data_IF_896194302887
#
_entry.id   IF_896194302887
#
_cell.length_a   1.000
_cell.length_b   1.000
_cell.length_c   1.000
_cell.angle_alpha   90.00
_cell.angle_beta   90.00
_cell.angle_gamma   90.00
#
_symmetry.space_group_name_H-M   'P 1'
#
loop_
_entity.id
_entity.type
_entity.pdbx_description
1 polymer ?
#
# COMPACT_ATOMS: atom_id res chain seq x y z
N UNK A 1 -33.24 -14.33 -15.87
CA UNK A 1 -32.43 -14.80 -15.09
C UNK A 1 -32.79 -16.85 -15.03
N UNK A 2 -33.80 -16.92 -15.86
CA UNK A 2 -34.25 -18.43 -16.01
C UNK A 2 -32.85 -19.06 -16.98
N UNK A 3 -32.94 -18.19 -18.40
CA UNK A 3 -31.71 -18.28 -19.08
C UNK A 3 -30.56 -18.08 -18.67
N UNK A 4 -30.33 -17.41 -18.12
CA UNK A 4 -28.74 -16.92 -17.57
C UNK A 4 -28.06 -18.36 -16.53
N UNK A 5 -29.48 -19.08 -15.80
CA UNK A 5 -29.09 -20.28 -15.15
C UNK A 5 -29.03 -21.67 -16.25
N UNK A 6 -29.68 -21.74 -17.22
CA UNK A 6 -29.57 -22.61 -18.02
C UNK A 6 -28.34 -22.46 -18.97
N UNK A 7 -27.96 -21.35 -19.45
CA UNK A 7 -26.49 -21.04 -19.98
C UNK A 7 -25.10 -21.66 -18.90
N UNK A 8 -25.27 -20.95 -17.90
CA UNK A 8 -24.34 -21.56 -16.82
C UNK A 8 -24.29 -23.31 -16.56
N UNK A 9 -25.47 -23.77 -16.59
CA UNK A 9 -25.78 -25.28 -16.48
C UNK A 9 -25.19 -25.72 -17.83
N UNK A 10 -25.50 -25.23 -18.91
CA UNK A 10 -25.77 -26.59 -20.13
C UNK A 10 -24.38 -25.94 -21.20
N UNK A 11 -23.10 -24.90 -21.04
CA UNK A 11 -22.47 -24.41 -21.86
C UNK A 11 -21.36 -24.20 -20.90
N UNK A 12 -20.17 -25.25 -21.46
CA UNK A 12 -18.83 -25.49 -21.03
C UNK A 12 -17.95 -24.58 -21.25
N UNK A 13 -17.69 -23.40 -20.20
CA UNK A 13 -16.85 -22.31 -20.18
C UNK A 13 -17.96 -21.18 -20.05
N UNK A 14 -18.69 -21.02 -19.98
CA UNK A 14 -20.26 -19.82 -19.72
C UNK A 14 -20.60 -19.82 -18.34
N UNK A 15 -20.10 -20.84 -17.30
CA UNK A 15 -20.37 -20.65 -15.94
C UNK A 15 -19.84 -18.99 -15.62
N UNK A 16 -18.62 -18.53 -15.58
CA UNK A 16 -18.05 -17.22 -15.40
C UNK A 16 -18.64 -16.19 -17.02
N UNK A 17 -18.66 -16.83 -17.80
CA UNK A 17 -18.91 -15.73 -19.16
C UNK A 17 -20.63 -15.21 -19.18
N UNK A 18 -21.53 -15.98 -18.61
CA UNK A 18 -22.58 -15.49 -18.34
C UNK A 18 -22.92 -14.39 -17.52
N UNK A 19 -22.11 -13.85 -16.55
CA UNK A 19 -21.45 -13.02 -15.17
C UNK A 19 -21.17 -11.94 -15.97
N UNK A 20 -20.40 -12.03 -17.15
CA UNK A 20 -19.47 -10.58 -17.56
C UNK A 20 -19.97 -10.82 -18.92
N UNK A 21 -21.03 -11.42 -19.22
CA UNK A 21 -21.88 -11.34 -20.93
C UNK A 21 -22.75 -10.05 -20.50
N UNK A 22 -23.03 -9.12 -21.29
CA UNK A 22 -23.88 -7.99 -21.12
C UNK A 22 -25.05 -8.39 -20.94
N UNK A 23 -25.46 -9.54 -20.88
CA UNK A 23 -27.04 -10.53 -20.83
C UNK A 23 -27.20 -9.88 -19.89
N UNK A 24 -26.70 -10.42 -17.97
CA UNK A 24 -26.86 -10.06 -16.79
C UNK A 24 -26.80 -8.51 -16.76
N UNK A 25 -25.81 -8.17 -16.82
CA UNK A 25 -25.69 -6.27 -17.07
C UNK A 25 -26.43 -5.35 -17.24
N UNK A 26 -27.56 -5.74 -18.57
CA UNK A 26 -28.52 -5.18 -19.59
C UNK A 26 -30.17 -5.90 -18.55
N UNK A 27 -29.99 -7.09 -18.22
CA UNK A 27 -31.20 -7.05 -17.27
C UNK A 27 -31.63 -6.66 -16.13
N UNK A 28 -30.27 -6.09 -15.13
CA UNK A 28 -30.02 -5.41 -14.06
C UNK A 28 -30.25 -3.72 -14.40
N UNK A 29 -29.55 -3.62 -15.20
CA UNK A 29 -29.69 -1.96 -16.01
C UNK A 29 -31.04 -1.32 -16.50
N UNK A 30 -31.92 -2.74 -16.60
CA UNK A 30 -33.62 -2.40 -17.21
C UNK A 30 -34.06 -2.25 -16.01
N UNK A 31 -33.50 -3.40 -15.22
CA UNK A 31 -34.82 -3.57 -13.65
C UNK A 31 -34.79 -1.94 -13.06
N UNK A 32 -33.04 -1.52 -13.06
CA UNK A 32 -32.69 0.06 -12.04
C UNK A 32 -33.61 0.93 -12.86
N UNK A 33 -33.63 1.36 -14.34
CA UNK A 33 -34.05 2.25 -15.25
C UNK A 33 -35.69 2.18 -15.24
N UNK A 34 -36.32 1.18 -15.21
CA UNK A 34 -37.76 0.97 -14.91
C UNK A 34 -38.48 2.49 -13.89
N UNK A 35 -38.86 3.04 -14.32
CA UNK A 35 -39.58 4.42 -13.08
C UNK A 35 -41.11 3.38 -12.65
N UNK A 36 -41.33 2.45 -13.12
CA UNK A 36 -43.05 2.48 -12.72
C UNK A 36 -43.43 1.13 -12.33
N UNK A 37 -42.43 0.39 -11.73
CA UNK A 37 -42.67 -1.07 -11.30
C UNK A 37 -41.95 -1.62 -9.56
N UNK A 38 -42.15 -0.71 -9.25
CA UNK A 38 -42.12 -1.17 -7.28
C UNK A 38 -42.19 -3.15 -7.18
N UNK A 39 -43.30 -3.49 -8.33
CA UNK A 39 -43.67 -4.98 -7.95
C UNK A 39 -42.69 -5.56 -8.96
N UNK A 40 -42.22 -5.05 -9.98
CA UNK A 40 -40.76 -5.56 -11.13
C UNK A 40 -39.43 -6.13 -10.18
N UNK A 41 -38.87 -4.70 -9.42
CA UNK A 41 -38.10 -4.88 -8.13
C UNK A 41 -38.35 -5.96 -7.42
N UNK A 42 -39.24 -5.83 -6.30
CA UNK A 42 -39.87 -6.56 -5.29
C UNK A 42 -39.72 -8.02 -5.65
N UNK A 43 -40.33 -8.40 -6.80
CA UNK A 43 -40.14 -9.74 -7.52
C UNK A 43 -39.22 -10.07 -8.07
N UNK A 44 -38.00 -9.63 -8.52
CA UNK A 44 -36.91 -9.67 -8.58
C UNK A 44 -35.90 -9.83 -7.31
N UNK A 45 -36.19 -9.04 -6.69
CA UNK A 45 -35.41 -8.93 -5.19
C UNK A 45 -35.89 -10.49 -3.99
N UNK A 46 -37.40 -10.28 -4.50
CA UNK A 46 -37.93 -11.64 -3.46
C UNK A 46 -37.40 -13.40 -4.30
N UNK A 47 -37.49 -13.34 -5.45
CA UNK A 47 -37.26 -15.10 -5.87
C UNK A 47 -36.04 -14.90 -6.29
N UNK A 48 -35.00 -13.84 -6.32
CA UNK A 48 -33.44 -13.87 -6.97
C UNK A 48 -32.38 -13.43 -6.17
N UNK A 49 -32.47 -11.94 -5.85
CA UNK A 49 -31.52 -11.31 -4.89
C UNK A 49 -31.22 -11.85 -3.82
N UNK A 50 -32.22 -12.10 -2.68
CA UNK A 50 -32.74 -12.45 -1.33
C UNK A 50 -32.10 -14.28 -1.59
N UNK A 51 -32.62 -15.08 -2.43
CA UNK A 51 -32.21 -16.44 -2.61
C UNK A 51 -31.18 -16.85 -2.87
N UNK A 52 -30.65 -16.16 -3.46
CA UNK A 52 -29.02 -16.56 -4.54
C UNK A 52 -27.93 -15.43 -4.16
N UNK A 53 -26.84 -16.25 -3.64
CA UNK A 53 -25.75 -15.02 -3.11
C UNK A 53 -25.15 -14.68 -4.14
N UNK A 54 -24.73 -15.53 -5.25
CA UNK A 54 -23.91 -14.96 -6.42
C UNK A 54 -24.83 -14.20 -7.20
N UNK A 55 -26.23 -13.79 -7.79
CA UNK A 55 -27.07 -13.10 -8.01
C UNK A 55 -26.87 -11.82 -7.48
N UNK A 56 -26.88 -12.13 -6.07
CA UNK A 56 -27.00 -10.61 -4.79
C UNK A 56 -25.32 -10.02 -5.34
N UNK A 57 -24.39 -10.96 -5.08
CA UNK A 57 -23.02 -9.93 -5.51
C UNK A 57 -22.91 -9.78 -6.56
N UNK A 58 -23.40 -10.00 -7.84
CA UNK A 58 -22.82 -10.07 -9.09
C UNK A 58 -23.78 -8.66 -9.23
N UNK A 59 -25.14 -8.25 -8.86
CA UNK A 59 -26.00 -7.42 -8.83
C UNK A 59 -25.26 -6.35 -7.73
N UNK A 60 -24.53 -5.90 -6.45
CA UNK A 60 -23.91 -5.02 -6.19
C UNK A 60 -22.41 -5.11 -6.76
N UNK A 61 -21.77 -5.71 -8.13
CA UNK A 61 -20.91 -5.39 -8.51
C UNK A 61 -21.28 -4.52 -10.09
N UNK A 62 -22.69 -4.93 -10.57
CA UNK A 62 -23.14 -3.97 -11.55
C UNK A 62 -23.32 -2.33 -10.97
N UNK A 63 -24.07 -2.40 -9.63
CA UNK A 63 -24.35 -1.10 -9.39
C UNK A 63 -23.06 0.13 -8.57
N UNK A 64 -21.93 -1.03 -8.04
CA UNK A 64 -21.03 -0.45 -7.88
C UNK A 64 -20.64 0.69 -9.53
N UNK A 65 -20.26 -0.11 -10.86
CA UNK A 65 -20.02 0.20 -11.71
C UNK A 65 -20.73 1.75 -12.14
N UNK A 66 -22.02 0.91 -12.18
CA UNK A 66 -22.65 2.46 -12.50
C UNK A 66 -22.50 3.46 -11.60
N UNK A 67 -22.97 3.33 -10.65
CA UNK A 67 -22.63 4.40 -10.03
C UNK A 67 -20.76 4.74 -9.67
N UNK A 68 -19.83 4.31 -10.09
CA UNK A 68 -18.33 4.66 -10.13
C UNK A 68 -18.44 5.27 -11.72
N UNK A 69 -19.35 5.27 -12.55
CA UNK A 69 -19.49 6.02 -14.00
C UNK A 69 -19.68 7.24 -13.80
N UNK A 70 -20.65 7.35 -12.88
CA UNK A 70 -21.24 8.68 -12.40
C UNK A 70 -20.08 9.44 -11.75
N UNK A 71 -18.62 9.54 -12.55
CA UNK A 71 -17.60 10.12 -11.91
C UNK A 71 -17.69 12.24 -11.52
N UNK A 72 -18.92 12.58 -12.08
CA UNK A 72 -18.93 14.40 -12.75
C UNK A 72 -19.51 14.62 -11.35
N UNK A 73 -18.70 14.94 -10.77
CA UNK A 73 -19.10 15.74 -9.07
C UNK A 73 -19.69 17.06 -9.64
N UNK A 74 -20.92 17.73 -9.05
CA UNK A 74 -21.31 18.96 -9.36
C UNK A 74 -20.81 19.83 -8.35
N UNK A 75 -19.59 20.70 -8.92
CA UNK A 75 -19.28 21.97 -7.94
C UNK A 75 -20.55 22.60 -7.60
N UNK A 76 -20.48 23.38 -6.53
CA UNK A 76 -21.62 23.80 -5.63
C UNK A 76 -22.14 25.07 -6.54
N UNK A 77 -21.52 25.76 -7.22
CA UNK A 77 -22.12 26.70 -8.20
C UNK A 77 -22.79 26.00 -10.01
N UNK A 78 -22.84 24.22 -10.19
CA UNK A 78 -23.11 23.83 -11.40
C UNK A 78 -24.32 23.96 -11.45
N UNK A 79 -24.78 24.79 -12.47
CA UNK A 79 -25.69 25.03 -12.84
C UNK A 79 -26.40 23.71 -14.07
N UNK A 80 -27.18 23.14 -13.52
CA UNK A 80 -27.84 21.94 -14.53
C UNK A 80 -28.83 22.51 -15.78
N UNK A 81 -28.17 22.46 -16.70
CA UNK A 81 -28.75 22.89 -18.30
C UNK A 81 -29.18 22.09 -19.00
N UNK A 82 -28.53 20.43 -18.91
CA UNK A 82 -29.31 19.64 -19.93
C UNK A 82 -29.99 18.21 -19.28
N UNK A 83 -31.16 19.09 -19.15
CA UNK A 83 -32.36 17.64 -19.03
C UNK A 83 -32.81 16.59 -19.98
N UNK A 84 -32.85 15.59 -19.89
CA UNK A 84 -33.60 14.72 -20.79
C UNK A 84 -35.06 14.75 -20.59
N UNK A 85 -35.85 15.72 -19.67
CA UNK A 85 -37.08 15.76 -20.08
C UNK A 85 -37.23 16.93 -20.03
N UNK A 86 -38.05 17.69 -20.65
CA UNK A 86 -38.27 19.13 -20.45
C UNK A 86 -38.86 19.81 -19.20
N UNK A 87 -40.18 18.91 -18.71
CA UNK A 87 -40.72 18.89 -17.72
C UNK A 87 -39.86 19.20 -16.28
N UNK A 88 -38.50 18.55 -16.23
CA UNK A 88 -37.74 18.45 -14.88
C UNK A 88 -37.42 19.56 -14.51
N UNK A 89 -36.95 21.09 -15.04
CA UNK A 89 -36.63 22.33 -14.82
C UNK A 89 -37.44 22.68 -13.98
N UNK A 90 -38.56 22.75 -13.24
CA UNK A 90 -39.79 22.76 -12.77
C UNK A 90 -39.51 22.11 -11.58
N UNK A 91 -38.69 21.09 -10.98
CA UNK A 91 -38.64 19.99 -10.45
C UNK A 91 -37.40 20.46 -9.37
N UNK A 92 -37.23 21.25 -8.19
CA UNK A 92 -36.25 21.67 -7.30
C UNK A 92 -35.44 20.38 -6.85
N UNK A 93 -35.99 19.30 -6.94
CA UNK A 93 -35.50 17.98 -6.22
C UNK A 93 -34.15 18.04 -7.46
N UNK A 94 -34.58 17.79 -8.82
CA UNK A 94 -33.58 17.75 -9.90
C UNK A 94 -32.78 19.27 -10.17
N UNK A 95 -32.61 19.93 -9.93
CA UNK A 95 -32.05 21.64 -10.03
C UNK A 95 -31.32 21.79 -8.42
N UNK A 96 -30.88 21.21 -7.17
CA UNK A 96 -30.44 21.45 -6.56
C UNK A 96 -29.11 20.33 -6.11
N UNK A 97 -27.70 20.61 -6.11
CA UNK A 97 -26.79 20.38 -6.11
C UNK A 97 -27.07 19.41 -4.71
N UNK A 98 -27.15 19.70 -3.69
CA UNK A 98 -27.62 18.92 -2.39
C UNK A 98 -28.52 17.75 -2.67
N UNK A 99 -29.76 17.58 -3.59
CA UNK A 99 -30.39 17.30 -3.34
C UNK A 99 -30.07 15.86 -4.52
N UNK A 100 -29.15 15.84 -5.82
CA UNK A 100 -28.23 15.11 -5.98
C UNK A 100 -27.01 14.65 -4.92
N UNK A 101 -26.75 15.03 -4.16
CA UNK A 101 -25.58 14.62 -3.25
C UNK A 101 -26.27 14.00 -2.59
N UNK A 102 -27.51 14.08 -1.72
CA UNK A 102 -27.79 13.93 -0.85
C UNK A 102 -28.55 12.05 -1.43
N UNK A 103 -29.05 11.91 -2.78
CA UNK A 103 -29.46 10.46 -3.48
C UNK A 103 -28.17 9.69 -3.45
N UNK A 104 -27.04 10.27 -4.47
CA UNK A 104 -26.04 9.56 -4.38
C UNK A 104 -25.21 9.08 -2.77
N UNK A 105 -25.81 9.91 -1.98
CA UNK A 105 -24.94 9.53 -0.60
C UNK A 105 -25.84 8.27 -0.20
N UNK A 106 -27.02 8.36 -0.39
CA UNK A 106 -28.30 7.28 0.23
C UNK A 106 -28.13 6.02 -0.65
N UNK A 107 -27.41 6.39 -1.82
CA UNK A 107 -27.12 4.88 -2.64
C UNK A 107 -25.68 4.18 -2.79
N UNK A 108 -24.64 5.04 -2.18
CA UNK A 108 -23.81 4.67 -1.74
C UNK A 108 -23.61 4.20 -0.87
N UNK A 109 -24.91 4.83 0.61
CA UNK A 109 -24.92 3.96 2.16
C UNK A 109 -25.59 2.58 1.87
N UNK A 110 -26.76 2.64 0.91
CA UNK A 110 -27.00 1.44 0.74
C UNK A 110 -26.34 0.19 0.35
N UNK A 111 -25.30 0.64 -0.58
CA UNK A 111 -24.30 -0.37 -1.12
C UNK A 111 -23.19 -0.91 0.00
N UNK A 112 -23.10 0.47 0.71
CA UNK A 112 -21.98 -0.02 2.20
C UNK A 112 -22.83 -0.94 3.19
N UNK A 113 -23.93 -0.87 3.31
CA UNK A 113 -24.65 -2.06 4.28
C UNK A 113 -24.90 -2.92 3.82
N UNK A 114 -24.79 -3.49 2.73
CA UNK A 114 -24.21 -4.78 1.86
C UNK A 114 -23.17 -5.73 2.53
N UNK A 115 -23.61 -6.78 2.27
CA UNK A 115 -22.54 -7.84 2.75
C UNK A 115 -21.02 -7.81 1.34
N UNK A 116 -20.51 -6.68 1.59
CA UNK A 116 -19.22 -6.22 0.59
C UNK A 116 -18.64 -7.60 0.94
N UNK A 117 -18.24 -8.32 -0.58
CA UNK A 117 -16.89 -8.71 -0.52
C UNK A 117 -15.52 -8.32 -0.66
N UNK A 118 -14.48 -9.00 -0.12
CA UNK A 118 -13.14 -8.42 -0.14
C UNK A 118 -12.42 -7.83 -1.40
N UNK A 119 -13.16 -8.34 -2.77
CA UNK A 119 -12.34 -7.82 -3.47
C UNK A 119 -13.12 -6.50 -4.01
N UNK A 120 -14.52 -6.15 -3.63
CA UNK A 120 -15.38 -5.47 -3.78
C UNK A 120 -14.80 -4.23 -2.76
N UNK A 121 -15.02 -4.61 -1.59
CA UNK A 121 -13.83 -3.55 -0.73
C UNK A 121 -12.76 -2.87 -0.79
N UNK A 122 -12.29 -3.86 -1.68
CA UNK A 122 -10.80 -3.33 -2.02
C UNK A 122 -10.65 -2.32 -3.01
N UNK A 123 -11.97 -2.61 -4.49
CA UNK A 123 -12.31 -1.43 -5.09
C UNK A 123 -13.03 -0.33 -4.55
N UNK A 124 -14.17 -0.01 -4.02
CA UNK A 124 -14.46 0.48 -3.32
C UNK A 124 -13.83 1.80 -2.58
N UNK A 125 -12.56 0.90 -1.55
CA UNK A 125 -11.74 1.80 -0.89
C UNK A 125 -10.16 2.42 -1.64
N UNK A 126 -10.15 2.24 -2.83
CA UNK A 126 -8.81 2.71 -3.73
C UNK A 126 -10.04 3.96 -4.04
N UNK A 127 -10.90 4.18 -4.62
CA UNK A 127 -12.35 4.94 -5.21
C UNK A 127 -12.28 6.04 -3.95
N UNK A 128 -12.43 5.35 -2.92
CA UNK A 128 -13.00 6.26 -1.61
C UNK A 128 -13.03 7.93 -1.68
N UNK A 129 -11.59 7.98 -1.74
CA UNK A 129 -11.18 9.84 -1.38
C UNK A 129 -11.68 10.38 -2.56
N UNK A 130 -12.03 10.08 -3.84
CA UNK A 130 -11.79 11.15 -5.21
C UNK A 130 -13.53 10.64 -5.79
N UNK A 131 -13.36 9.64 -5.27
CA UNK A 131 -15.18 9.61 -6.60
C UNK A 131 -16.08 9.18 -5.17
N UNK A 132 -16.29 8.71 -3.54
CA UNK A 132 -17.13 8.37 -3.40
C UNK A 132 -17.29 9.74 -1.75
N UNK A 133 -16.17 10.07 -1.21
CA UNK A 133 -16.30 11.06 -0.32
C UNK A 133 -16.93 12.31 -0.79
N UNK A 134 -16.48 12.45 -2.06
CA UNK A 134 -16.89 14.24 -2.07
C UNK A 134 -18.80 14.24 -2.79
N UNK A 135 -19.20 12.72 -2.53
CA UNK A 135 -20.59 12.93 -2.74
C UNK A 135 -21.31 13.37 -1.56
N UNK A 136 -20.78 12.82 -0.36
CA UNK A 136 -21.26 12.76 0.72
C UNK A 136 -21.23 14.12 1.58
N UNK A 137 -22.33 14.56 1.83
CA UNK A 137 -22.92 15.80 2.54
C UNK A 137 -22.04 15.65 3.67
N UNK A 138 -22.62 14.39 4.76
CA UNK A 138 -22.35 13.89 5.67
C UNK A 138 -21.25 12.93 5.66
N UNK A 139 -19.96 13.22 5.25
CA UNK A 139 -19.13 12.00 4.89
C UNK A 139 -18.97 11.18 6.52
N UNK A 140 -18.98 11.91 7.68
CA UNK A 140 -18.77 11.00 8.92
C UNK A 140 -19.84 10.09 9.06
N UNK A 141 -20.69 9.65 7.90
CA UNK A 141 -21.73 8.00 7.89
C UNK A 141 -20.39 7.36 7.43
N UNK A 142 -19.14 7.59 6.93
CA UNK A 142 -18.43 6.40 6.28
C UNK A 142 -17.22 6.42 6.98
N UNK A 143 -17.37 6.88 8.18
CA UNK A 143 -16.08 6.40 9.30
C UNK A 143 -16.15 5.08 10.07
N UNK A 144 -17.41 4.17 10.42
CA UNK A 144 -17.40 3.12 10.70
C UNK A 144 -17.21 2.16 9.44
N UNK A 145 -17.58 2.38 8.44
CA UNK A 145 -17.15 1.34 7.73
C UNK A 145 -15.53 1.52 6.70
N UNK A 146 -14.95 2.61 7.18
CA UNK A 146 -13.35 2.69 7.02
C UNK A 146 -13.28 2.60 8.06
N UNK A 147 -13.27 2.58 9.54
CA UNK A 147 -12.63 1.99 10.54
C UNK A 147 -12.89 0.67 10.70
N UNK A 148 -13.92 -0.17 10.02
CA UNK A 148 -13.99 -1.37 10.49
C UNK A 148 -13.01 -2.16 9.01
N UNK A 149 -13.53 -1.66 8.04
CA UNK A 149 -12.22 -1.94 7.25
C UNK A 149 -10.60 -1.55 7.37
N UNK A 150 -10.09 -0.62 8.18
CA UNK A 150 -9.07 -0.63 8.41
C UNK A 150 -8.57 -1.42 9.71
N UNK A 151 -9.47 -2.04 10.51
CA UNK A 151 -9.09 -3.07 11.61
C UNK A 151 -9.12 -4.68 10.93
N UNK A 152 -9.56 -4.67 9.75
CA UNK A 152 -9.47 -5.89 8.95
C UNK A 152 -7.66 -6.39 8.80
N UNK A 153 -6.84 -5.60 8.71
CA UNK A 153 -5.46 -5.67 8.08
C UNK A 153 -5.12 -5.78 7.36
N UNK A 154 -4.07 -5.95 7.11
CA UNK A 154 -3.25 -6.17 5.47
C UNK A 154 -3.89 -4.84 4.70
N UNK A 155 -3.51 -5.47 3.40
CA UNK A 155 -3.83 -4.24 2.38
C UNK A 155 -4.91 -3.71 1.92
N UNK A 156 -6.25 -4.31 2.69
CA UNK A 156 -7.46 -3.89 3.07
C UNK A 156 -7.31 -2.42 4.08
N UNK A 157 -6.36 -2.13 4.93
CA UNK A 157 -5.89 -1.27 5.59
C UNK A 157 -5.46 -0.28 5.22
N UNK A 158 -4.61 -0.59 4.36
CA UNK A 158 -4.05 0.52 3.60
C UNK A 158 -4.16 1.35 2.80
N UNK A 159 -5.65 0.88 2.16
CA UNK A 159 -6.15 1.54 1.25
C UNK A 159 -7.52 2.48 2.22
N UNK A 160 -7.99 1.86 3.14
CA UNK A 160 -8.50 2.55 4.46
C UNK A 160 -8.14 3.73 5.21
N UNK A 161 -6.44 3.25 5.38
CA UNK A 161 -6.10 4.42 5.86
C UNK A 161 -5.91 5.81 5.02
N UNK A 162 -6.17 5.80 3.51
CA UNK A 162 -6.50 7.22 2.86
C UNK A 162 -7.74 7.95 3.23
N UNK A 163 -9.05 7.19 3.45
CA UNK A 163 -10.32 7.76 3.48
C UNK A 163 -10.16 8.63 5.09
N UNK A 164 -10.32 7.59 5.82
CA UNK A 164 -9.70 7.87 7.47
C UNK A 164 -8.91 9.21 7.19
N UNK A 165 -8.01 9.30 6.60
CA UNK A 165 -7.20 10.73 6.53
C UNK A 165 -7.77 11.24 6.13
N UNK A 166 -8.37 11.92 5.01
CA UNK A 166 -9.44 12.66 4.41
C UNK A 166 -10.45 13.12 5.42
N UNK A 167 -11.04 12.37 6.14
CA UNK A 167 -11.87 11.91 7.37
C UNK A 167 -11.47 13.38 8.83
N UNK A 168 -10.25 12.87 9.01
CA UNK A 168 -9.44 13.46 10.20
C UNK A 168 -9.29 14.75 9.48
N UNK A 169 -8.51 15.04 8.36
CA UNK A 169 -8.32 16.43 8.07
C UNK A 169 -9.31 17.66 7.43
N UNK A 170 -10.48 16.58 7.01
CA UNK A 170 -11.59 17.91 6.42
C UNK A 170 -12.49 17.95 7.33
N UNK A 171 -12.89 17.04 8.39
CA UNK A 171 -13.89 16.78 9.17
C UNK A 171 -13.76 16.89 10.91
N UNK A 172 -11.90 16.96 11.03
CA UNK A 172 -11.53 16.99 12.51
C UNK A 172 -12.17 15.48 13.12
N UNK A 173 -12.21 14.52 12.34
CA UNK A 173 -12.49 13.35 13.48
C UNK A 173 -11.63 12.50 13.91
N UNK A 174 -11.46 12.45 15.39
CA UNK A 174 -10.29 11.50 15.58
C UNK A 174 -10.45 10.09 15.93
N UNK A 175 -9.32 9.45 15.39
CA UNK A 175 -9.57 7.98 15.40
C UNK A 175 -8.50 7.98 17.03
N UNK A 176 -9.26 6.92 17.45
CA UNK A 176 -8.67 6.88 18.94
C UNK A 176 -7.15 5.55 19.02
N UNK A 177 -5.88 6.42 18.88
CA UNK A 177 -4.93 5.65 19.40
C UNK A 177 -4.07 5.31 17.87
N UNK A 178 -4.38 6.25 17.02
CA UNK A 178 -3.96 6.22 15.31
C UNK A 178 -2.50 6.18 15.23
N UNK A 179 -1.74 6.68 16.05
CA UNK A 179 -0.30 6.13 15.78
C UNK A 179 -0.13 4.53 16.21
N UNK A 180 -0.44 4.08 17.32
CA UNK A 180 -0.30 2.41 17.61
C UNK A 180 -0.22 1.93 16.68
N UNK A 181 -2.27 2.04 16.27
CA UNK A 181 -2.58 1.35 15.38
C UNK A 181 -1.98 1.56 13.74
N UNK A 182 -0.98 2.76 13.30
CA UNK A 182 0.01 3.20 12.45
C UNK A 182 0.97 2.25 12.38
N UNK A 183 1.64 2.26 13.31
CA UNK A 183 2.81 1.46 13.91
C UNK A 183 2.86 -0.04 14.20
N UNK A 184 1.62 -0.47 14.32
CA UNK A 184 1.48 -1.86 13.76
C UNK A 184 1.29 -2.32 12.09
N UNK A 185 1.02 -1.77 11.30
CA UNK A 185 0.24 -1.64 9.90
C UNK A 185 2.16 -1.67 9.10
N UNK A 186 2.95 -0.93 9.83
CA UNK A 186 4.65 -1.49 9.86
C UNK A 186 4.59 -2.87 10.09
N UNK A 187 4.24 -3.59 9.02
CA UNK A 187 4.74 -5.07 8.69
C UNK A 187 5.25 -5.00 8.08
N UNK A 188 6.15 -6.67 7.97
CA UNK A 188 7.00 -7.53 6.95
C UNK A 188 5.98 -6.96 5.15
N UNK A 189 4.98 -7.46 5.08
CA UNK A 189 4.50 -7.35 4.11
C UNK A 189 4.00 -5.98 3.07
N UNK A 190 4.24 -4.84 3.78
CA UNK A 190 4.17 -3.34 3.74
C UNK A 190 5.42 -3.06 2.98
N UNK A 191 6.36 -3.34 3.02
CA UNK A 191 7.32 -3.23 1.68
C UNK A 191 7.04 -3.59 0.88
N UNK A 192 6.67 -4.93 0.75
CA UNK A 192 6.33 -5.80 -0.58
C UNK A 192 5.04 -5.89 -1.35
N UNK A 193 4.21 -4.55 -0.76
CA UNK A 193 3.01 -4.21 -1.17
C UNK A 193 2.85 -3.39 -2.51
N UNK A 194 1.95 -3.62 -3.31
CA UNK A 194 2.28 -2.44 -4.52
C UNK A 194 1.43 -1.54 -3.83
N UNK A 195 1.04 -1.48 -2.81
CA UNK A 195 0.68 0.09 -2.50
C UNK A 195 1.37 1.07 -1.76
N UNK A 196 2.25 0.57 -1.31
CA UNK A 196 3.04 1.17 -0.03
C UNK A 196 4.13 2.42 -0.77
N UNK A 197 3.76 3.12 -2.17
CA UNK A 197 4.21 4.60 -2.20
C UNK A 197 2.77 5.46 -1.84
N UNK A 198 1.70 5.06 -1.72
CA UNK A 198 0.31 5.31 -1.38
C UNK A 198 0.20 5.70 0.79
N UNK A 199 0.89 4.88 0.90
CA UNK A 199 1.22 4.47 2.24
C UNK A 199 2.11 5.55 3.22
N UNK A 200 3.83 5.49 1.96
CA UNK A 200 4.63 6.47 2.65
C UNK A 200 4.50 7.79 2.28
N UNK A 201 3.67 8.21 1.65
CA UNK A 201 3.21 9.76 0.98
C UNK A 201 1.88 9.93 2.12
N UNK A 202 1.15 9.42 2.68
CA UNK A 202 0.32 9.50 4.13
C UNK A 202 1.15 9.69 5.62
N UNK A 203 2.06 8.66 5.21
CA UNK A 203 3.01 8.56 6.25
C UNK A 203 4.19 9.44 6.72
N UNK A 204 4.28 10.26 5.47
CA UNK A 204 4.61 11.56 5.64
C UNK A 204 4.00 12.57 6.22
N UNK A 205 3.02 12.79 5.34
CA UNK A 205 1.99 13.76 6.29
C UNK A 205 1.67 13.53 7.61
N UNK A 206 1.56 12.17 8.46
CA UNK A 206 1.32 12.17 9.81
C UNK A 206 2.55 11.89 10.50
N UNK A 207 3.80 11.87 10.21
CA UNK A 207 4.91 12.48 10.72
C UNK A 207 5.35 13.46 10.96
N UNK A 208 4.91 14.50 10.00
CA UNK A 208 5.08 15.87 9.70
C UNK A 208 4.58 16.55 10.89
N UNK A 209 4.13 16.30 11.65
CA UNK A 209 3.30 16.91 13.32
C UNK A 209 3.91 16.69 14.05
N UNK A 210 4.19 18.48 13.98
CA UNK A 210 4.43 19.23 15.06
C UNK A 210 4.64 18.83 16.77
N UNK A 211 3.08 17.59 16.82
CA UNK A 211 2.76 17.64 18.04
C UNK A 211 3.24 16.14 18.78
N UNK A 212 4.57 15.35 17.78
CA UNK A 212 4.43 13.96 18.18
C UNK A 212 5.63 14.23 19.34
N UNK A 213 6.04 12.58 20.07
CA UNK A 213 7.23 13.14 20.34
C UNK A 213 8.20 12.30 20.02
N UNK A 214 9.41 12.92 20.42
CA UNK A 214 10.40 11.97 19.94
C UNK A 214 10.84 10.88 20.22
N UNK A 215 10.17 10.04 21.38
CA UNK A 215 9.92 8.70 21.40
C UNK A 215 9.28 7.86 20.52
N UNK A 216 8.11 8.62 19.90
CA UNK A 216 7.35 8.22 19.13
C UNK A 216 8.00 7.84 17.80
N UNK A 217 8.70 9.33 17.67
CA UNK A 217 9.12 8.99 16.06
C UNK A 217 10.50 8.13 15.89
N UNK A 218 11.54 7.78 17.13
CA UNK A 218 12.44 7.20 17.11
C UNK A 218 12.01 5.69 16.92
N UNK A 219 11.03 5.33 17.63
CA UNK A 219 10.13 3.99 17.13
C UNK A 219 9.68 3.75 16.11
N UNK A 220 9.53 4.39 15.10
CA UNK A 220 8.78 5.16 14.04
C UNK A 220 10.17 4.41 13.17
N UNK A 221 11.31 5.45 13.27
CA UNK A 221 12.49 5.40 12.52
C UNK A 221 12.94 3.93 12.75
N UNK A 222 13.36 3.00 13.72
CA UNK A 222 13.83 2.06 14.23
C UNK A 222 12.91 0.66 14.14
N UNK A 223 11.92 0.93 13.87
CA UNK A 223 10.97 -0.13 13.47
C UNK A 223 11.19 -0.17 11.93
N UNK A 224 10.82 1.22 10.91
CA UNK A 224 11.42 1.15 9.72
C UNK A 224 12.89 0.72 9.05
N UNK A 225 13.88 0.71 9.75
CA UNK A 225 15.16 0.25 10.16
C UNK A 225 15.37 -0.84 9.96
N UNK A 226 14.58 -1.98 11.03
CA UNK A 226 14.49 -2.93 10.79
C UNK A 226 13.77 -4.15 9.72
N UNK A 227 12.92 -3.30 9.68
CA UNK A 227 11.86 -3.72 7.96
C UNK A 227 12.84 -3.83 6.77
N UNK A 228 13.85 -2.57 6.91
CA UNK A 228 14.66 -2.29 5.81
C UNK A 228 15.86 -3.29 5.40
N UNK A 229 15.83 -4.48 6.46
CA UNK A 229 16.77 -5.32 6.00
C UNK A 229 16.58 -6.42 5.89
N UNK A 230 15.12 -6.80 5.73
CA UNK A 230 14.84 -7.57 4.33
C UNK A 230 14.22 -7.23 3.09
N UNK A 231 13.83 -5.55 3.17
CA UNK A 231 13.18 -5.11 2.09
C UNK A 231 13.30 -4.75 0.73
N UNK A 232 12.81 -5.15 -0.46
CA UNK A 232 13.33 -4.79 -1.42
C UNK A 232 14.02 -3.68 -1.90
N UNK A 233 15.26 -3.52 -2.79
CA UNK A 233 15.99 -2.25 -2.53
C UNK A 233 15.32 -0.90 -3.10
N UNK A 234 14.25 -1.35 -3.88
CA UNK A 234 12.66 -0.51 -4.37
C UNK A 234 12.50 0.42 -3.19
N UNK A 235 12.19 -0.40 -1.95
CA UNK A 235 11.38 0.03 -0.67
C UNK A 235 12.85 0.94 0.13
N UNK A 236 13.56 0.71 0.00
CA UNK A 236 14.57 0.84 0.89
C UNK A 236 15.60 2.35 0.34
N UNK A 237 15.30 2.77 -1.05
CA UNK A 237 15.38 4.21 -1.69
C UNK A 237 14.30 4.92 -1.12
N UNK A 238 13.13 4.73 -1.04
CA UNK A 238 12.11 5.61 -0.35
C UNK A 238 12.50 5.64 1.54
N UNK A 239 12.40 4.57 2.10
CA UNK A 239 13.42 4.18 3.74
C UNK A 239 13.82 5.70 3.84
N UNK A 240 15.54 5.40 3.31
CA UNK A 240 16.63 6.16 3.80
C UNK A 240 15.91 7.58 3.74
N UNK A 241 15.97 8.54 2.64
CA UNK A 241 15.54 9.63 2.37
C UNK A 241 14.40 10.00 3.65
N UNK A 242 13.51 9.29 4.05
CA UNK A 242 12.47 9.37 4.32
C UNK A 242 13.14 9.50 6.39
N UNK A 243 13.86 8.70 6.35
CA UNK A 243 14.59 8.73 7.37
C UNK A 243 15.12 9.45 8.03
N UNK A 244 16.27 10.00 6.88
CA UNK A 244 16.89 11.45 7.08
C UNK A 244 16.12 12.72 7.59
N UNK A 245 15.42 13.05 6.79
CA UNK A 245 14.20 13.55 6.92
C UNK A 245 13.81 13.86 8.12
N UNK A 246 12.94 12.72 9.26
CA UNK A 246 12.45 12.60 10.46
C UNK A 246 13.78 12.82 11.10
N UNK A 247 14.69 12.48 10.83
CA UNK A 247 15.90 12.59 11.92
C UNK A 247 16.74 14.20 11.78
N UNK A 248 16.72 14.96 10.75
CA UNK A 248 16.86 16.52 10.19
C UNK A 248 15.59 17.06 11.16
N UNK A 249 14.26 17.20 11.06
CA UNK A 249 12.82 17.52 11.73
C UNK A 249 13.23 17.34 13.35
N UNK A 250 13.72 16.11 13.78
CA UNK A 250 13.64 15.90 15.33
C UNK A 250 14.97 15.48 16.08
N UNK A 251 16.20 16.69 16.09
CA UNK A 251 17.32 16.38 16.39
C UNK A 251 17.40 15.31 17.93
N UNK A 252 16.61 14.89 18.65
CA UNK A 252 16.49 14.16 19.95
C UNK A 252 16.98 12.85 19.52
N UNK A 253 16.33 12.58 17.86
CA UNK A 253 16.07 11.10 17.43
C UNK A 253 18.03 11.12 16.77
N UNK A 254 18.88 11.76 16.72
CA UNK A 254 19.81 11.85 15.82
C UNK A 254 21.31 10.63 17.46
N UNK A 255 20.65 10.80 18.28
CA UNK A 255 21.61 9.83 19.10
C UNK A 255 21.38 8.87 19.12
N UNK A 256 20.82 7.99 18.16
CA UNK A 256 20.37 6.78 17.46
C UNK A 256 21.55 6.74 16.68
N UNK A 257 21.93 7.53 15.84
CA UNK A 257 23.01 7.19 14.99
C UNK A 257 24.46 7.49 15.91
N UNK A 258 24.62 8.51 16.40
CA UNK A 258 25.70 8.84 17.22
C UNK A 258 25.50 9.01 18.79
N UNK A 259 25.56 7.90 19.68
CA UNK A 259 25.76 7.79 20.84
C UNK A 259 27.77 7.73 21.38
N UNK A 260 28.00 8.62 22.46
CA UNK A 260 29.05 8.89 23.05
C UNK A 260 28.65 8.20 24.74
N UNK A 261 29.34 6.75 25.15
CA UNK A 261 29.40 6.01 26.14
C UNK A 261 30.37 7.20 27.42
N UNK A 262 29.79 6.96 28.30
CA UNK A 262 30.44 7.35 29.30
C UNK A 262 31.28 6.54 29.83
N UNK A 263 32.69 6.93 30.76
CA UNK A 263 33.69 5.82 30.67
C UNK A 263 33.37 4.93 31.81
N UNK A 264 32.76 5.05 32.86
CA UNK A 264 32.29 3.94 33.94
C UNK A 264 31.57 2.92 32.97
N UNK A 265 30.78 3.22 32.06
CA UNK A 265 29.82 2.40 31.23
C UNK A 265 30.51 1.55 30.43
N UNK A 266 31.94 2.40 29.81
CA UNK A 266 32.79 1.85 28.58
C UNK A 266 33.24 0.74 28.96
N UNK A 267 34.31 -0.07 29.91
CA UNK A 267 34.55 -1.18 30.70
C UNK A 267 33.75 -2.63 29.78
N UNK A 268 32.76 -2.05 30.82
CA UNK A 268 31.46 -3.44 30.77
C UNK A 268 31.25 -3.55 29.32
N UNK A 269 30.92 -2.22 28.84
CA UNK A 269 30.46 -2.50 27.27
C UNK A 269 31.31 -3.30 26.57
N UNK A 270 33.07 -3.08 26.65
CA UNK A 270 33.75 -3.63 25.69
C UNK A 270 34.22 -4.98 26.14
N UNK A 271 33.72 -5.41 26.98
CA UNK A 271 33.87 -6.90 27.85
C UNK A 271 33.14 -7.44 27.58
N UNK A 272 31.50 -7.41 27.40
CA UNK A 272 30.38 -8.05 27.16
C UNK A 272 29.31 -8.11 26.28
N UNK A 273 30.06 -6.47 25.06
CA UNK A 273 28.71 -5.91 24.27
C UNK A 273 27.76 -5.02 24.42
N UNK A 274 27.02 -5.11 23.61
CA UNK A 274 25.83 -3.83 23.75
C UNK A 274 24.55 -4.58 23.25
N UNK A 275 23.49 -5.22 24.18
CA UNK A 275 22.14 -5.67 23.99
C UNK A 275 21.38 -4.43 23.40
N UNK A 276 20.57 -4.66 22.39
CA UNK A 276 19.73 -3.72 21.82
C UNK A 276 18.38 -3.38 23.13
N UNK A 277 18.21 -2.07 23.65
CA UNK A 277 17.23 -2.41 24.23
C UNK A 277 15.48 -2.28 23.51
N UNK A 278 15.49 -2.13 21.95
CA UNK A 278 14.81 -1.67 21.74
C UNK A 278 13.72 -2.92 21.41
N UNK A 279 12.77 -3.35 21.61
CA UNK A 279 11.64 -4.07 21.92
C UNK A 279 10.29 -3.98 20.08
N UNK A 280 10.71 -4.70 19.60
CA UNK A 280 10.11 -4.65 18.39
C UNK A 280 8.12 -5.48 18.29
N UNK A 281 8.01 -6.46 19.68
CA UNK A 281 6.50 -6.81 19.61
C UNK A 281 6.16 -5.63 20.83
N UNK A 282 6.86 -4.88 20.92
CA UNK A 282 5.78 -3.88 21.55
C UNK A 282 4.56 -2.78 21.01
N UNK A 283 3.30 -3.32 21.49
CA UNK A 283 2.36 -2.57 20.38
C UNK A 283 2.33 -0.76 20.31
N UNK A 284 2.72 0.08 21.34
CA UNK A 284 2.86 0.93 21.74
C UNK A 284 4.34 1.58 21.42
N UNK A 285 4.23 3.04 20.20
CA UNK A 285 5.15 3.27 19.68
C UNK A 285 5.80 4.34 20.64
N UNK A 286 5.19 4.56 22.41
CA UNK A 286 5.97 5.24 22.82
C UNK A 286 6.94 4.21 24.15
N UNK A 287 6.57 3.04 24.08
CA UNK A 287 6.96 2.05 24.78
C UNK A 287 8.48 1.41 24.54
N UNK A 288 8.16 1.20 23.41
CA UNK A 288 9.54 0.43 22.33
C UNK A 288 10.75 0.41 22.97
N UNK A 289 11.09 1.50 23.69
CA UNK A 289 12.38 2.09 24.40
C UNK A 289 13.63 2.60 22.82
N UNK A 290 12.83 2.58 21.91
CA UNK A 290 14.19 3.00 20.38
C UNK A 290 14.82 3.75 20.61
N UNK A 291 14.56 4.79 21.72
CA UNK A 291 15.47 6.11 21.50
C UNK A 291 16.73 5.48 22.55
N UNK A 292 16.96 4.58 23.12
CA UNK A 292 18.01 3.85 24.07
C UNK A 292 18.86 3.08 23.29
N UNK A 293 18.35 2.44 21.66
CA UNK A 293 18.64 2.01 20.58
C UNK A 293 19.29 2.77 19.97
N UNK A 294 20.39 2.17 18.67
CA UNK A 294 21.58 2.20 17.79
C UNK A 294 20.48 1.71 16.52
N UNK A 295 20.91 2.42 15.01
CA UNK A 295 20.77 2.19 13.89
C UNK A 295 21.42 1.84 13.22
N UNK A 296 21.62 0.26 13.94
CA UNK A 296 23.15 -0.60 13.22
C UNK A 296 22.58 -1.09 11.48
N UNK A 297 20.84 -1.15 11.59
CA UNK A 297 20.53 -1.79 10.28
C UNK A 297 20.92 -0.95 9.05
N UNK A 298 20.81 0.10 9.46
CA UNK A 298 21.02 0.67 8.41
C UNK A 298 22.28 1.36 7.76
N UNK A 299 23.43 1.09 9.09
CA UNK A 299 24.98 1.21 8.74
C UNK A 299 25.36 -0.14 8.22
N UNK A 300 24.32 -1.27 8.17
CA UNK A 300 24.94 -2.97 7.34
C UNK A 300 24.10 -2.28 6.30
N UNK A 301 22.83 -1.91 5.56
CA UNK A 301 22.82 -1.39 4.10
C UNK A 301 23.36 -0.29 3.60
N UNK A 302 24.68 -0.16 4.04
CA UNK A 302 26.22 0.58 3.15
C UNK A 302 26.42 -0.48 2.25
N UNK A 303 26.61 -1.64 2.81
CA UNK A 303 27.11 -2.92 2.34
C UNK A 303 26.12 -3.57 1.14
N UNK A 304 25.29 -3.04 1.02
CA UNK A 304 23.76 -3.80 -0.08
C UNK A 304 24.24 -3.85 -1.45
N UNK A 305 24.20 -5.01 -2.18
CA UNK A 305 24.58 -5.10 -3.29
C UNK A 305 24.37 -4.41 -5.02
N UNK A 306 23.46 -3.89 -4.37
CA UNK A 306 22.64 -2.51 -5.27
C UNK A 306 23.96 -1.44 -5.19
N UNK A 307 24.54 -0.32 -6.08
CA UNK A 307 25.41 0.20 -5.53
C UNK A 307 24.64 1.67 -5.18
N UNK A 308 23.67 2.14 -6.13
CA UNK A 308 23.05 3.24 -5.51
C UNK A 308 22.00 2.93 -4.59
N UNK A 309 21.66 1.71 -4.08
CA UNK A 309 20.85 1.31 -2.32
C UNK A 309 21.68 1.76 -1.17
N UNK A 310 23.15 1.28 -1.55
CA UNK A 310 24.75 1.19 -0.88
C UNK A 310 24.78 3.04 -0.60
N UNK A 311 24.90 3.62 -2.00
CA UNK A 311 25.35 5.33 -1.67
C UNK A 311 23.86 5.94 -0.96
N UNK A 312 23.01 5.30 -1.15
CA UNK A 312 21.60 6.64 -0.42
C UNK A 312 22.15 6.29 0.98
N UNK A 313 22.49 4.75 1.84
CA UNK A 313 22.43 4.62 2.35
C UNK A 313 23.76 5.08 3.42
N UNK A 314 24.61 5.42 2.95
CA UNK A 314 25.87 6.44 3.53
C UNK A 314 25.26 7.73 3.56
N UNK A 315 24.47 7.88 2.76
CA UNK A 315 24.16 9.60 2.98
C UNK A 315 23.93 10.19 4.96
N UNK A 316 23.08 8.40 5.47
CA UNK A 316 22.98 8.87 6.82
C UNK A 316 24.65 9.12 7.59
N UNK A 317 25.28 7.98 7.13
CA UNK A 317 26.90 8.26 7.42
C UNK A 317 27.40 9.39 7.42
N UNK A 318 27.02 10.38 6.39
CA UNK A 318 27.59 12.10 5.47
C UNK A 318 27.41 13.19 6.55
N UNK A 319 28.08 14.00 6.27
CA UNK A 319 27.37 15.20 7.34
C UNK A 319 25.80 15.47 6.69
N UNK A 320 25.04 15.58 7.38
CA UNK A 320 23.62 16.32 7.33
C UNK A 320 24.04 17.60 6.77
N UNK A 321 23.78 17.85 5.18
CA UNK A 321 24.48 19.12 4.56
C UNK A 321 23.06 19.60 3.78
N UNK A 322 22.34 18.73 3.10
CA UNK A 322 20.65 18.76 2.95
C UNK A 322 19.89 19.39 3.10
N UNK A 323 19.26 20.46 3.52
CA UNK A 323 17.90 20.37 4.12
C UNK A 323 16.76 19.56 4.31
N UNK A 324 16.21 18.99 3.63
CA UNK A 324 15.14 17.98 2.51
C UNK A 324 15.28 17.41 1.74
N UNK A 325 15.20 15.83 1.80
CA UNK A 325 14.80 15.14 0.21
C UNK A 325 12.87 15.06 0.17
N UNK A 326 12.83 15.47 -1.42
CA UNK A 326 11.59 15.36 -1.32
C UNK A 326 11.50 13.60 -1.39
N UNK A 327 10.40 13.07 -1.12
CA UNK A 327 10.29 11.82 -1.50
C UNK A 327 9.38 10.97 -2.75
N UNK A 328 8.93 12.24 -3.92
CA UNK A 328 8.30 12.01 -4.94
C UNK A 328 9.41 11.52 -5.83
N UNK A 329 10.56 11.67 -4.99
CA UNK A 329 11.08 11.56 -6.65
C UNK A 329 12.03 10.23 -6.14
N UNK A 330 11.82 9.66 -5.12
CA UNK A 330 12.08 8.44 -4.75
C UNK A 330 11.01 7.35 -4.95
N UNK A 331 9.59 7.96 -4.87
CA UNK A 331 8.66 6.71 -4.82
C UNK A 331 8.35 6.44 -6.22
N UNK A 332 7.51 5.36 -5.96
CA UNK A 332 7.17 4.49 -7.10
C UNK A 332 8.26 3.76 -8.09
N UNK A 333 9.00 3.67 -7.66
CA UNK A 333 10.31 2.92 -8.08
C UNK A 333 10.06 1.49 -7.68
N UNK A 334 10.16 0.74 -9.15
CA UNK A 334 9.76 -0.63 -9.38
C UNK A 334 11.14 -1.20 -9.65
N UNK A 335 11.24 -2.87 -9.95
CA UNK A 335 12.26 -3.34 -10.20
C UNK A 335 12.27 -3.09 -12.11
N UNK A 336 11.51 -2.99 -12.63
CA UNK A 336 11.37 -2.96 -14.22
C UNK A 336 11.82 -1.44 -14.10
N UNK A 337 12.02 -0.46 -13.25
CA UNK A 337 12.19 0.68 -13.55
C UNK A 337 13.76 0.64 -12.70
N UNK A 338 14.09 0.02 -12.20
CA UNK A 338 15.58 -0.10 -11.78
C UNK A 338 16.49 -0.88 -12.97
N UNK A 339 16.02 -1.74 -13.85
CA UNK A 339 16.87 -2.73 -14.39
C UNK A 339 16.54 -1.69 -15.59
N UNK A 340 15.62 -1.21 -16.00
CA UNK A 340 15.48 -0.10 -17.39
C UNK A 340 16.64 1.08 -17.36
N UNK A 341 16.58 1.30 -16.05
CA UNK A 341 17.82 2.93 -15.40
C UNK A 341 19.18 2.16 -15.97
N UNK A 342 19.42 0.94 -15.46
CA UNK A 342 20.26 0.19 -16.00
C UNK A 342 20.64 0.08 -17.11
N UNK A 343 20.28 -0.60 -17.73
CA UNK A 343 20.13 -1.33 -19.50
C UNK A 343 19.44 0.12 -20.34
N UNK A 344 19.24 1.32 -19.94
CA UNK A 344 18.45 2.13 -20.92
C UNK A 344 17.19 1.70 -21.17
N UNK A 345 16.20 2.76 -22.35
CA UNK A 345 15.59 2.17 -23.25
C UNK A 345 15.66 1.99 -24.61
N UNK A 346 16.90 2.68 -24.51
CA UNK A 346 17.70 2.18 -25.97
C UNK A 346 18.97 1.67 -25.97
N UNK A 347 19.75 1.58 -26.90
CA UNK A 347 21.05 1.13 -26.65
C UNK A 347 22.27 1.90 -26.51
N UNK A 348 22.44 2.09 -24.71
CA UNK A 348 23.27 3.07 -24.45
C UNK A 348 24.44 2.54 -24.48
N UNK A 349 25.43 3.22 -25.01
CA UNK A 349 26.63 3.08 -25.51
C UNK A 349 27.33 3.35 -24.13
N UNK A 350 28.58 2.10 -23.96
CA UNK A 350 28.07 1.71 -22.39
C UNK A 350 29.68 3.05 -21.74
N UNK A 351 29.29 3.60 -20.86
CA UNK A 351 30.19 4.67 -20.46
C UNK A 351 31.45 4.41 -19.73
N UNK A 352 31.96 2.94 -19.82
CA UNK A 352 32.85 2.28 -18.84
C UNK A 352 33.28 0.71 -19.47
N UNK A 353 34.51 0.43 -19.94
CA UNK A 353 34.82 -0.71 -20.27
C UNK A 353 34.41 -1.87 -19.50
N UNK A 354 33.88 -2.48 -19.46
CA UNK A 354 33.65 -4.04 -18.19
C UNK A 354 34.73 -4.53 -17.63
N UNK A 355 35.40 -4.95 -16.73
CA UNK A 355 36.50 -5.43 -16.37
C UNK A 355 35.91 -7.00 -16.10
N UNK A 356 36.97 -7.63 -16.33
CA UNK A 356 36.91 -9.39 -16.34
C UNK A 356 38.06 -9.91 -15.72
N UNK A 357 37.27 -10.92 -14.55
CA UNK A 357 38.20 -11.74 -13.43
C UNK A 357 39.64 -12.66 -14.53
N UNK A 358 40.66 -12.46 -14.03
CA UNK A 358 42.09 -12.84 -14.70
C UNK A 358 41.90 -14.19 -14.35
N UNK A 359 42.28 -14.74 -12.80
CA UNK A 359 42.18 -16.02 -12.29
C UNK A 359 40.93 -16.83 -12.32
N UNK A 360 40.17 -16.89 -13.80
CA UNK A 360 39.20 -18.10 -13.71
C UNK A 360 39.30 -19.39 -13.20
N UNK A 361 39.02 -20.29 -12.31
CA UNK A 361 39.50 -21.33 -11.95
C UNK A 361 38.83 -22.52 -12.85
N UNK A 362 39.77 -23.54 -13.71
CA UNK A 362 39.86 -24.50 -14.21
C UNK A 362 38.65 -25.38 -14.07
N UNK A 363 37.80 -25.62 -12.18
CA UNK A 363 37.06 -26.42 -12.17
C UNK A 363 35.87 -25.54 -11.67
N UNK A 364 34.89 -25.38 -13.07
CA UNK A 364 33.53 -24.76 -12.40
C UNK A 364 32.08 -25.61 -12.43
N UNK A 365 32.49 -27.11 -13.24
CA UNK A 365 31.26 -27.84 -12.79
C UNK A 365 31.79 -29.33 -12.69
N UNK A 366 32.89 -29.64 -12.85
CA UNK A 366 33.53 -30.64 -12.79
C UNK A 366 34.37 -31.03 -11.64
N UNK A 367 34.49 -32.39 -11.00
CA UNK A 367 35.60 -32.53 -9.98
C UNK A 367 36.98 -33.19 -11.06
N UNK A 368 37.03 -32.62 -11.96
CA UNK A 368 38.31 -32.86 -13.04
C UNK A 368 39.72 -32.68 -11.94
N UNK A 369 40.41 -33.72 -11.61
CA UNK A 369 41.63 -33.26 -11.35
C UNK A 369 41.45 -32.95 -9.50
N UNK A 370 40.05 -33.39 -8.86
CA UNK A 370 40.07 -33.51 -7.12
C UNK A 370 41.01 -34.58 -6.26
N UNK A 371 41.31 -35.69 -7.39
CA UNK A 371 42.39 -36.39 -6.60
C UNK A 371 43.95 -35.97 -6.68
N UNK A 372 43.85 -34.52 -7.71
CA UNK A 372 45.43 -34.27 -7.66
C UNK A 372 45.59 -33.10 -6.33
N UNK A 373 44.47 -32.92 -6.15
CA UNK A 373 44.73 -31.73 -4.86
C UNK A 373 43.97 -32.10 -3.36
N UNK A 374 44.40 -33.95 -2.97
CA UNK A 374 43.67 -34.46 -1.87
C UNK A 374 42.32 -34.24 -1.79
N UNK A 375 41.68 -33.97 -2.56
CA UNK A 375 40.45 -34.99 -2.64
C UNK A 375 39.15 -33.71 -1.61
N UNK A 376 39.94 -32.28 -1.43
CA UNK A 376 38.87 -31.61 -0.76
C UNK A 376 38.50 -30.35 -2.25
N UNK A 377 37.63 -29.92 -2.47
CA UNK A 377 37.13 -29.12 -3.40
C UNK A 377 37.27 -27.77 -2.27
N UNK A 378 38.45 -27.13 -2.36
CA UNK A 378 38.55 -25.59 -2.06
C UNK A 378 38.66 -24.33 -2.72
N UNK A 379 38.61 -25.10 -3.88
CA UNK A 379 37.92 -23.89 -5.32
C UNK A 379 36.70 -23.44 -5.30
N UNK A 380 36.69 -21.76 -5.95
CA UNK A 380 35.51 -21.15 -5.81
C UNK A 380 34.56 -21.44 -6.69
N UNK A 381 33.11 -21.70 -6.49
CA UNK A 381 32.20 -22.49 -6.29
C UNK A 381 31.95 -23.97 -6.16
N UNK A 382 32.97 -23.90 -5.13
CA UNK A 382 32.48 -25.34 -4.11
C UNK A 382 31.50 -25.77 -3.36
N UNK A 383 30.91 -25.00 -2.88
CA UNK A 383 29.82 -24.74 -2.80
C UNK A 383 28.45 -24.99 -3.54
N UNK A 384 28.48 -24.77 -4.87
CA UNK A 384 27.59 -24.60 -5.95
C UNK A 384 27.67 -26.49 -5.85
N UNK A 385 29.04 -26.83 -6.17
CA UNK A 385 28.66 -28.38 -6.85
C UNK A 385 28.88 -29.43 -5.45
N UNK A 386 29.07 -29.16 -4.11
CA UNK A 386 28.86 -29.96 -3.17
C UNK A 386 27.10 -30.02 -3.20
N UNK A 387 26.50 -28.61 -3.86
CA UNK A 387 24.72 -29.19 -3.48
C UNK A 387 24.60 -29.50 -4.69
N UNK A 388 25.14 -29.47 -5.68
CA UNK A 388 24.65 -30.31 -7.15
C UNK A 388 24.67 -31.34 -7.46
N UNK A 389 24.19 -32.02 -8.11
CA UNK A 389 24.95 -33.15 -9.07
C UNK A 389 25.21 -33.02 -10.39
N UNK A 390 26.15 -32.51 -11.35
CA UNK A 390 26.87 -32.38 -12.32
C UNK A 390 26.57 -33.54 -13.47
N UNK A 391 26.16 -34.85 -12.75
CA UNK A 391 26.88 -35.67 -13.73
C UNK A 391 25.84 -36.06 -14.72
#
# INVERSE_FOLDING_TARGET
MRMISERATHIPSDDTQVWLSGLFKSVIEAVVATDDSEALRTEFLMKFAKEYEDVRTKTLDILISILSACDTIPSPEHEFENFYVKSSKKNKKLVSVNAHKKRAQDAWLAVLRNNISESQRKTLLRIMVHNIEPWFNRPELLMDFLTDSYNVGGATSLLALSGLFYLIQEKNLDYPQFYQKLYSLLDADLLHSKHRSRFFRLMNTFLASTHLPATLIASFIKRLSRLALNAPPTAIVVIVPFIYNLLKSHPTCTFMLHRVIKDEAKAELEAEGMDDPYDSEEPDPVRTKAIESSLWEIHSLQQHYHPNVAAIARIISEQFTKQFYNLEDFLDYTYQGMVQAELGTEEKPMKRIPVIEYHIPKRIFTDRMLEEDGGVDTAPGSLVRGLWDFA
#
